data_IF_833392480856
#
_entry.id   IF_833392480856
#
_cell.length_a   1.000
_cell.length_b   1.000
_cell.length_c   1.000
_cell.angle_alpha   90.00
_cell.angle_beta   90.00
_cell.angle_gamma   90.00
#
_symmetry.space_group_name_H-M   'P 1'
#
loop_
_entity.id
_entity.type
_entity.pdbx_description
1 polymer ?
#
# COMPACT_ATOMS: atom_id res chain seq x y z
N UNK A 1 19.48 3.00 -3.25
CA UNK A 1 19.90 1.71 -2.93
C UNK A 1 19.26 0.83 -2.57
N UNK A 2 18.60 -0.24 -2.73
CA UNK A 2 17.57 -0.56 -2.00
C UNK A 2 17.91 -1.22 -1.01
N UNK A 3 17.04 -1.73 0.38
CA UNK A 3 18.12 -2.17 1.24
C UNK A 3 18.58 -3.75 1.37
N UNK A 4 19.52 -3.74 1.47
CA UNK A 4 20.01 -5.45 1.44
C UNK A 4 19.73 -6.26 1.93
N UNK A 5 18.37 -6.62 2.90
CA UNK A 5 17.95 -7.47 4.02
C UNK A 5 16.36 -7.21 2.95
N UNK A 6 16.05 -6.84 2.16
CA UNK A 6 14.87 -6.90 1.36
C UNK A 6 15.06 -7.27 0.05
N UNK A 7 15.40 -8.39 -0.49
CA UNK A 7 15.88 -9.11 -1.82
C UNK A 7 14.65 -8.78 -2.36
N UNK A 8 14.70 -8.67 -3.92
CA UNK A 8 13.53 -8.77 -4.64
C UNK A 8 12.28 -8.15 -4.36
N UNK A 9 12.53 -6.43 -4.03
CA UNK A 9 11.86 -5.69 -3.45
C UNK A 9 12.12 -4.48 -4.51
N UNK A 10 10.93 -3.37 -4.98
CA UNK A 10 10.75 -2.25 -5.65
C UNK A 10 10.34 -1.48 -4.63
N UNK A 11 10.65 -0.21 -5.02
CA UNK A 11 10.45 1.14 -4.23
C UNK A 11 9.44 1.86 -5.20
N UNK A 12 8.16 2.10 -4.92
CA UNK A 12 7.42 3.20 -5.77
C UNK A 12 7.15 4.05 -4.93
N UNK A 13 7.38 5.46 -5.65
CA UNK A 13 6.87 6.57 -4.91
C UNK A 13 5.88 7.26 -5.72
N UNK A 14 4.33 7.96 -4.83
CA UNK A 14 3.66 8.42 -5.29
C UNK A 14 3.45 9.78 -4.59
N UNK A 15 3.59 10.68 -5.11
CA UNK A 15 3.08 12.25 -5.04
C UNK A 15 1.69 12.11 -5.33
N UNK A 16 0.73 12.63 -3.53
CA UNK A 16 -0.37 13.12 -3.83
C UNK A 16 -0.52 14.50 -3.44
N UNK A 17 -0.36 15.24 -4.75
CA UNK A 17 -0.64 16.88 -4.79
C UNK A 17 -1.78 17.24 -5.64
N UNK A 18 -3.30 17.71 -5.63
CA UNK A 18 -4.40 17.90 -6.29
C UNK A 18 -4.98 18.68 -6.43
N UNK A 19 -4.84 19.43 -7.69
CA UNK A 19 -5.64 20.58 -7.81
C UNK A 19 -7.19 19.98 -8.45
N UNK A 20 -8.08 20.45 -7.63
CA UNK A 20 -9.91 20.06 -7.87
C UNK A 20 -10.35 19.03 -8.38
N UNK A 21 -9.86 17.79 -9.30
CA UNK A 21 -10.89 17.02 -10.26
C UNK A 21 -10.67 15.61 -10.05
N UNK A 22 -10.07 15.46 -9.73
CA UNK A 22 -9.60 13.93 -9.05
C UNK A 22 -9.15 13.19 -7.50
N UNK A 23 -9.83 12.20 -7.14
CA UNK A 23 -9.71 11.77 -6.01
C UNK A 23 -8.34 10.81 -5.89
N UNK A 24 -7.76 11.40 -5.09
CA UNK A 24 -6.20 10.66 -4.70
C UNK A 24 -5.98 9.68 -4.60
N UNK A 25 -7.42 8.47 -3.66
CA UNK A 25 -7.31 7.36 -3.29
C UNK A 25 -7.72 6.42 -4.08
N UNK A 26 -8.70 7.03 -5.80
CA UNK A 26 -8.69 6.18 -6.67
C UNK A 26 -7.48 6.30 -7.67
N UNK A 27 -7.22 7.28 -7.63
CA UNK A 27 -5.63 7.40 -8.51
C UNK A 27 -4.70 6.63 -8.02
N UNK A 28 -4.71 6.76 -7.15
CA UNK A 28 -3.55 5.59 -6.16
C UNK A 28 -3.42 4.10 -6.47
N UNK A 29 -4.69 4.24 -6.59
CA UNK A 29 -5.84 2.68 -6.41
C UNK A 29 -5.19 2.25 -7.91
N UNK A 30 -5.62 3.19 -8.81
CA UNK A 30 -5.84 2.52 -10.59
C UNK A 30 -3.71 2.59 -10.65
N UNK A 31 -3.21 3.62 -10.70
CA UNK A 31 -1.73 3.69 -10.87
C UNK A 31 -1.29 2.19 -9.94
N UNK A 32 -1.52 1.84 -8.63
CA UNK A 32 -1.74 0.46 -7.59
C UNK A 32 -1.52 -0.44 -9.11
N UNK A 33 -2.86 -0.70 -9.51
CA UNK A 33 -3.33 -1.85 -10.63
C UNK A 33 -2.75 -1.73 -12.06
N UNK A 34 -2.44 -0.84 -12.41
CA UNK A 34 -2.05 -0.83 -13.73
C UNK A 34 0.04 -1.81 -13.63
N UNK A 35 0.49 -1.06 -12.48
CA UNK A 35 1.47 -1.89 -12.27
C UNK A 35 1.64 -3.31 -11.84
N UNK A 36 0.93 -3.83 -11.48
CA UNK A 36 -0.02 -5.19 -10.36
C UNK A 36 0.05 -6.06 -11.58
N UNK A 37 0.67 -6.57 -13.13
CA UNK A 37 0.44 -7.42 -13.58
C UNK A 37 1.03 -9.03 -13.47
N UNK A 38 0.13 -9.92 -13.95
CA UNK A 38 0.62 -11.54 -13.49
C UNK A 38 0.84 -11.77 -12.34
N UNK A 39 2.37 -12.25 -12.23
CA UNK A 39 2.84 -12.75 -10.91
C UNK A 39 2.96 -11.44 -9.55
N UNK A 40 2.98 -10.71 -10.18
CA UNK A 40 2.63 -9.10 -9.63
C UNK A 40 1.70 -8.92 -8.53
N UNK A 41 0.80 -9.86 -8.50
CA UNK A 41 -0.91 -9.71 -7.80
C UNK A 41 -0.30 -10.21 -6.55
N UNK A 42 0.49 -11.03 -6.65
CA UNK A 42 0.60 -11.28 -5.03
C UNK A 42 1.80 -10.99 -4.20
N UNK A 43 2.36 -9.87 -4.92
CA UNK A 43 3.72 -9.21 -4.30
C UNK A 43 3.19 -8.34 -3.01
N UNK A 44 3.86 -8.73 -1.94
CA UNK A 44 3.17 -8.10 -0.71
C UNK A 44 3.94 -6.42 -1.05
N UNK A 45 2.73 -5.47 -0.36
CA UNK A 45 2.67 -4.14 -0.58
C UNK A 45 2.93 -3.54 0.80
N UNK A 46 3.73 -2.55 1.17
CA UNK A 46 3.95 -2.27 2.49
C UNK A 46 4.22 -0.53 2.40
N UNK A 47 3.13 0.03 2.43
CA UNK A 47 3.18 1.75 2.56
C UNK A 47 4.33 2.34 3.41
N UNK A 48 4.64 3.41 2.87
CA UNK A 48 5.54 3.93 4.10
C UNK A 48 5.02 5.66 3.54
N UNK A 49 4.31 6.05 4.18
CA UNK A 49 3.79 7.08 4.03
C UNK A 49 4.24 8.51 4.93
N UNK A 50 3.67 9.82 4.68
CA UNK A 50 4.30 10.95 5.53
C UNK A 50 2.68 11.77 5.78
N UNK A 51 2.62 11.88 7.10
CA UNK A 51 0.94 12.82 7.31
C UNK A 51 -0.01 12.26 6.62
N UNK A 52 -0.53 13.21 5.99
CA UNK A 52 -1.59 12.74 5.49
C UNK A 52 -1.73 11.34 4.39
N UNK A 53 -0.46 11.11 3.68
CA UNK A 53 -0.50 9.74 3.21
C UNK A 53 -1.23 9.18 3.47
N UNK A 54 -1.16 8.69 5.14
CA UNK A 54 -2.08 7.40 5.92
C UNK A 54 -3.36 7.39 5.76
N UNK A 55 -4.00 9.04 5.63
CA UNK A 55 -5.65 8.93 5.58
C UNK A 55 -5.39 8.16 3.79
N UNK A 56 -4.73 9.17 3.17
CA UNK A 56 -4.91 8.76 1.87
C UNK A 56 -5.22 7.21 1.28
N UNK A 57 -4.37 6.33 1.99
CA UNK A 57 -4.13 5.17 1.54
C UNK A 57 -5.10 4.24 2.58
N UNK A 58 -5.62 4.59 3.32
CA UNK A 58 -6.81 4.02 4.02
C UNK A 58 -8.08 3.81 2.99
N UNK A 59 -8.23 5.28 2.41
CA UNK A 59 -9.23 5.48 1.60
C UNK A 59 -8.88 4.32 0.49
N UNK A 60 -7.94 4.77 -0.65
CA UNK A 60 -7.66 3.59 -1.34
C UNK A 60 -7.60 2.35 -1.27
N UNK A 61 -7.11 1.15 0.02
CA UNK A 61 -7.61 0.63 0.55
C UNK A 61 -9.02 0.30 0.80
N UNK A 62 -9.88 0.58 1.19
CA UNK A 62 -11.33 1.09 1.70
C UNK A 62 -11.86 1.00 0.06
N UNK A 63 -11.48 1.58 -0.74
CA UNK A 63 -11.98 1.55 -2.47
C UNK A 63 -12.09 0.35 -2.86
N UNK A 64 -10.72 0.13 -2.17
CA UNK A 64 -10.05 -1.16 -3.23
C UNK A 64 -10.60 -2.79 -2.67
N UNK A 65 -10.91 -2.41 -1.29
CA UNK A 65 -11.97 -3.63 -0.66
C UNK A 65 -13.44 -3.94 -1.50
N UNK A 66 -14.04 -2.59 -1.44
CA UNK A 66 -14.96 -2.18 -2.09
C UNK A 66 -15.69 -2.77 -4.05
N UNK A 67 -14.19 -2.60 -4.51
CA UNK A 67 -14.61 -3.36 -6.15
C UNK A 67 -14.59 -4.70 -6.08
N UNK A 68 -15.13 -5.60 -5.36
CA UNK A 68 -15.07 -7.07 -4.97
C UNK A 68 -16.45 -7.49 -5.57
N UNK A 69 -17.35 -6.46 -5.85
CA UNK A 69 -18.67 -6.86 -5.86
C UNK A 69 -19.38 -6.72 -7.24
N UNK A 70 -19.18 -7.91 -7.68
CA UNK A 70 -19.76 -8.26 -9.02
C UNK A 70 -19.84 -7.41 -10.42
N UNK A 71 -19.33 -6.41 -10.17
CA UNK A 71 -19.69 -5.32 -11.62
C UNK A 71 -18.78 -4.69 -12.38
N UNK A 72 -17.49 -4.97 -12.18
CA UNK A 72 -16.69 -4.43 -13.34
C UNK A 72 -15.31 -5.47 -13.54
N UNK A 73 -15.02 -5.73 -14.77
CA UNK A 73 -14.37 -6.72 -14.54
C UNK A 73 -12.86 -5.99 -14.77
N UNK A 74 -12.65 -5.22 -13.99
CA UNK A 74 -11.20 -4.64 -13.60
C UNK A 74 -10.44 -5.32 -12.89
N UNK A 75 -9.99 -6.92 -12.89
CA UNK A 75 -9.62 -7.56 -12.29
C UNK A 75 -8.00 -7.27 -11.58
N UNK A 76 -7.67 -6.31 -11.03
CA UNK A 76 -6.46 -6.21 -10.51
C UNK A 76 -6.94 -4.91 -9.25
N UNK A 77 -7.90 -4.93 -8.96
CA UNK A 77 -8.40 -3.94 -7.61
C UNK A 77 -8.23 -4.43 -6.27
N UNK A 78 -8.75 -5.58 -6.18
CA UNK A 78 -8.81 -6.59 -4.91
C UNK A 78 -7.28 -6.99 -4.55
N UNK A 79 -6.81 -7.19 -5.51
CA UNK A 79 -5.20 -7.18 -5.16
C UNK A 79 -4.37 -6.10 -4.50
N UNK A 80 -4.71 -5.46 -4.02
CA UNK A 80 -4.17 -4.05 -3.63
C UNK A 80 -4.68 -4.41 -2.29
N UNK A 81 -5.79 -4.65 -1.62
CA UNK A 81 -6.18 -4.59 -0.58
C UNK A 81 -5.43 -5.66 0.30
N UNK A 82 -5.78 -6.86 -0.68
CA UNK A 82 -5.21 -8.38 -0.03
C UNK A 82 -3.88 -8.43 0.05
N UNK A 83 -2.64 -7.90 -0.76
CA UNK A 83 -1.48 -8.07 -0.37
C UNK A 83 -0.88 -6.89 -0.14
N UNK A 84 -1.92 -5.82 0.69
CA UNK A 84 -0.80 -4.99 2.05
C UNK A 84 -1.21 -5.34 2.82
N UNK A 85 0.50 -5.57 3.25
CA UNK A 85 0.89 -6.25 4.30
C UNK A 85 1.45 -5.46 5.31
N UNK A 86 1.59 -3.77 5.60
CA UNK A 86 1.58 -2.69 6.47
C UNK A 86 1.49 -1.59 6.22
N UNK A 87 0.91 -0.72 6.68
CA UNK A 87 0.82 1.08 6.30
C UNK A 87 1.47 1.62 7.62
N UNK A 88 2.71 2.30 6.88
CA UNK A 88 3.64 2.62 7.94
C UNK A 88 3.60 4.21 8.03
N UNK A 89 3.23 5.31 8.96
CA UNK A 89 2.52 6.44 9.00
C UNK A 89 4.19 7.39 10.14
N UNK A 90 4.63 8.62 8.77
CA UNK A 90 5.88 9.44 9.65
C UNK A 90 5.02 10.32 9.82
N UNK A 91 4.14 10.97 10.85
CA UNK A 91 3.89 12.21 10.85
C UNK A 91 3.95 12.31 12.88
N UNK A 92 3.91 11.09 13.63
CA UNK A 92 4.10 11.78 14.81
C UNK A 92 4.92 10.31 15.56
N UNK A 93 5.78 9.71 14.58
CA UNK A 93 6.58 8.45 14.98
C UNK A 93 6.14 6.95 15.28
N UNK A 94 4.48 7.12 15.10
CA UNK A 94 3.99 5.39 15.48
C UNK A 94 3.54 5.13 14.36
N UNK A 95 3.60 3.43 13.94
CA UNK A 95 3.16 2.37 13.48
C UNK A 95 1.47 2.54 13.48
N UNK A 96 1.12 3.32 12.54
CA UNK A 96 -1.01 3.33 12.93
C UNK A 96 -1.68 2.17 12.19
N UNK A 97 -0.88 1.02 11.50
CA UNK A 97 -1.74 -0.11 10.93
C UNK A 97 -0.30 -0.63 10.76
N UNK A 98 -0.52 -2.21 11.50
CA UNK A 98 -0.10 -3.69 11.17
C UNK A 98 -1.13 -4.21 10.18
N UNK A 99 -0.91 -4.94 9.59
CA UNK A 99 -1.85 -6.25 8.51
C UNK A 99 -1.41 -7.41 9.58
N UNK A 100 -2.24 -7.96 9.63
CA UNK A 100 -1.84 -9.24 10.74
C UNK A 100 -0.57 -10.41 9.53
N UNK A 101 -0.06 -9.74 8.63
CA UNK A 101 0.90 -10.46 8.13
C UNK A 101 2.42 -9.21 7.68
N UNK A 102 2.12 -8.40 8.37
CA UNK A 102 3.43 -7.50 7.96
C UNK A 102 4.04 -8.33 9.17
N UNK A 103 4.28 -8.87 10.13
CA UNK A 103 5.67 -9.64 11.05
C UNK A 103 5.78 -10.62 10.80
N UNK A 104 5.64 -11.38 9.34
CA UNK A 104 5.69 -12.53 8.03
C UNK A 104 6.68 -12.11 7.56
N UNK A 105 6.66 -10.65 6.97
CA UNK A 105 7.80 -10.38 6.00
C UNK A 105 8.77 -9.82 6.78
N UNK A 106 8.87 -8.85 7.34
CA UNK A 106 9.89 -7.52 8.55
C UNK A 106 10.62 -8.20 8.83
N UNK A 107 11.89 -8.59 8.53
CA UNK A 107 13.40 -9.05 9.79
C UNK A 107 12.69 -8.39 10.54
N UNK A 108 12.84 -9.23 11.79
CA UNK A 108 13.42 -8.65 13.25
C UNK A 108 13.79 -7.66 13.79
N UNK A 109 14.82 -7.04 12.76
CA UNK A 109 15.55 -5.96 13.02
C UNK A 109 14.58 -4.59 12.99
N UNK A 110 13.62 -4.68 12.07
CA UNK A 110 12.72 -3.90 12.04
C UNK A 110 11.53 -3.60 13.03
N UNK A 111 11.38 -4.75 13.85
CA UNK A 111 10.30 -5.00 14.75
C UNK A 111 10.81 -3.65 15.96
N UNK A 112 11.71 -3.36 16.16
CA UNK A 112 12.20 -2.51 17.17
C UNK A 112 12.15 -1.35 16.47
N UNK A 113 11.50 -0.70 15.13
CA UNK A 113 10.72 0.72 15.57
C UNK A 113 9.25 0.51 15.60
N UNK A 114 8.85 -0.56 15.60
CA UNK A 114 7.07 -1.07 16.21
C UNK A 114 7.16 -0.73 18.02
N UNK A 115 8.16 -0.76 18.38
CA UNK A 115 7.90 -0.82 19.99
C UNK A 115 7.62 0.69 20.11
#
# INVERSE_FOLDING_TARGET
MLPKDVPNCRILTFSYFMPHDSDPAIKLTEELAADRGGRAKERPIVFLCNSSGGALVRDALAYSESYDDGEKEEAHTPSIHVSTFGLLVFDNGGLLYTGSKFLQIVPSSFQRFCD
#
